data_IF_079044820966
#
_entry.id   IF_079044820966
#
_cell.length_a   1.000
_cell.length_b   1.000
_cell.length_c   1.000
_cell.angle_alpha   90.00
_cell.angle_beta   90.00
_cell.angle_gamma   90.00
#
_symmetry.space_group_name_H-M   'P 1'
#
loop_
_entity.id
_entity.type
_entity.pdbx_description
1 polymer ?
#
# COMPACT_ATOMS: atom_id res chain seq x y z
N UNK A 1 -29.79 -15.05 -27.77
CA UNK A 1 -28.45 -14.86 -27.03
C UNK A 1 -29.37 -15.61 -25.31
N UNK A 2 -28.34 -16.57 -24.67
CA UNK A 2 -29.28 -17.68 -23.36
C UNK A 2 -29.18 -16.70 -22.24
N UNK A 3 -30.45 -16.70 -22.05
CA UNK A 3 -30.40 -15.95 -20.78
C UNK A 3 -29.70 -16.37 -19.29
N UNK A 4 -29.52 -17.51 -19.32
CA UNK A 4 -28.67 -18.18 -18.36
C UNK A 4 -27.06 -17.73 -18.54
N UNK A 5 -26.65 -17.66 -19.81
CA UNK A 5 -25.20 -16.78 -19.90
C UNK A 5 -24.72 -15.50 -19.35
N UNK A 6 -25.76 -14.93 -19.58
CA UNK A 6 -25.86 -13.31 -19.51
C UNK A 6 -26.01 -13.14 -17.84
N UNK A 7 -26.83 -14.55 -17.35
CA UNK A 7 -26.56 -14.25 -15.52
C UNK A 7 -25.27 -14.77 -15.14
N UNK A 8 -24.64 -15.61 -15.94
CA UNK A 8 -23.54 -16.29 -15.30
C UNK A 8 -22.59 -14.84 -15.42
N UNK A 9 -22.50 -14.33 -16.57
CA UNK A 9 -21.57 -13.11 -16.80
C UNK A 9 -22.16 -12.15 -15.82
N UNK A 10 -23.32 -11.41 -15.66
CA UNK A 10 -23.23 -10.40 -14.42
C UNK A 10 -22.97 -11.09 -13.15
N UNK A 11 -22.70 -12.46 -13.00
CA UNK A 11 -22.81 -12.82 -11.34
C UNK A 11 -21.06 -12.80 -11.49
N UNK A 12 -20.38 -13.57 -12.52
CA UNK A 12 -18.88 -13.67 -12.90
C UNK A 12 -18.36 -12.23 -12.76
N UNK A 13 -18.81 -11.03 -13.24
CA UNK A 13 -18.80 -9.67 -13.04
C UNK A 13 -18.86 -9.32 -11.98
N UNK A 14 -19.93 -9.71 -11.10
CA UNK A 14 -20.08 -8.83 -10.00
C UNK A 14 -19.09 -9.46 -8.65
N UNK A 15 -18.60 -10.51 -9.01
CA UNK A 15 -17.88 -11.69 -8.30
C UNK A 15 -16.27 -10.69 -8.08
N UNK A 16 -15.94 -10.40 -9.94
CA UNK A 16 -14.34 -9.86 -10.06
C UNK A 16 -14.56 -8.47 -9.50
N UNK A 17 -15.23 -7.33 -9.61
CA UNK A 17 -15.16 -6.41 -9.31
C UNK A 17 -15.42 -5.98 -7.67
N UNK A 18 -15.96 -7.13 -6.95
CA UNK A 18 -15.29 -7.25 -5.39
C UNK A 18 -14.46 -7.44 -4.68
N UNK A 19 -13.58 -8.46 -5.66
CA UNK A 19 -12.22 -8.75 -5.04
C UNK A 19 -11.36 -7.49 -5.84
N UNK A 20 -11.41 -6.64 -6.91
CA UNK A 20 -10.82 -5.10 -7.50
C UNK A 20 -11.00 -4.43 -6.27
N UNK A 21 -12.25 -4.35 -6.35
CA UNK A 21 -12.33 -2.90 -5.03
C UNK A 21 -12.30 -3.29 -3.26
N UNK A 22 -11.39 -4.34 -2.94
CA UNK A 22 -11.24 -4.60 -1.64
C UNK A 22 -9.33 -3.89 -1.65
N UNK A 23 -8.65 -4.69 -2.85
CA UNK A 23 -7.32 -4.28 -3.12
C UNK A 23 -7.01 -2.93 -3.52
N UNK A 24 -8.14 -2.52 -4.68
CA UNK A 24 -8.05 -1.16 -5.43
C UNK A 24 -7.07 -0.21 -4.42
N UNK A 25 -7.70 0.41 -3.23
CA UNK A 25 -7.62 1.39 -2.56
C UNK A 25 -5.84 1.59 -2.41
N UNK A 26 -4.99 0.36 -1.93
CA UNK A 26 -3.26 0.67 -0.91
C UNK A 26 -2.85 0.51 -2.78
N UNK A 27 -3.56 -0.55 -3.85
CA UNK A 27 -2.89 -0.42 -4.79
C UNK A 27 -2.46 1.07 -6.04
N UNK A 28 -3.86 1.32 -6.01
CA UNK A 28 -3.73 2.86 -6.34
C UNK A 28 -3.02 3.75 -5.50
N UNK A 29 -2.49 3.80 -4.03
CA UNK A 29 -1.19 4.26 -3.72
C UNK A 29 -0.04 4.00 -3.87
N UNK A 30 0.24 2.73 -4.26
CA UNK A 30 1.38 2.23 -4.83
C UNK A 30 1.67 2.67 -6.11
N UNK A 31 0.67 2.50 -7.04
CA UNK A 31 0.97 3.51 -8.59
C UNK A 31 1.19 4.60 -8.09
N UNK A 32 0.19 5.32 -7.34
CA UNK A 32 0.76 6.92 -7.20
C UNK A 32 2.03 7.51 -6.57
N UNK A 33 2.75 6.58 -6.22
CA UNK A 33 4.17 6.43 -5.60
C UNK A 33 5.06 6.35 -6.59
N UNK A 34 4.65 5.29 -7.23
CA UNK A 34 5.53 4.75 -8.54
C UNK A 34 5.86 5.94 -9.56
N UNK A 35 4.39 6.28 -9.77
CA UNK A 35 4.48 7.29 -10.89
C UNK A 35 5.29 8.84 -10.40
N UNK A 36 5.19 8.74 -8.98
CA UNK A 36 5.91 9.98 -8.49
C UNK A 36 7.27 10.10 -8.51
N UNK A 37 7.45 8.94 -8.06
CA UNK A 37 9.13 8.59 -8.40
C UNK A 37 9.56 8.57 -9.56
N UNK A 38 8.97 8.21 -10.66
CA UNK A 38 9.31 8.82 -11.97
C UNK A 38 9.54 10.31 -12.60
N UNK A 39 8.49 10.90 -12.06
CA UNK A 39 8.48 12.29 -12.04
C UNK A 39 9.28 12.65 -11.03
N UNK A 40 10.07 12.70 -9.91
CA UNK A 40 10.93 12.88 -8.99
C UNK A 40 12.51 12.53 -9.50
N UNK A 41 12.59 11.01 -10.37
CA UNK A 41 13.74 10.57 -11.17
C UNK A 41 14.12 11.69 -11.87
N UNK A 42 13.09 12.34 -12.77
CA UNK A 42 13.53 12.94 -14.24
C UNK A 42 14.00 14.36 -13.53
N UNK A 43 14.23 14.88 -12.43
CA UNK A 43 14.96 16.44 -12.06
C UNK A 43 16.13 15.65 -11.78
N UNK A 44 16.52 14.79 -11.07
CA UNK A 44 18.32 14.18 -10.83
C UNK A 44 19.51 14.66 -12.06
N UNK A 45 18.77 14.77 -13.43
CA UNK A 45 20.03 15.83 -13.78
C UNK A 45 19.90 17.31 -13.93
N UNK A 46 18.38 18.15 -13.50
CA UNK A 46 18.64 19.54 -13.28
C UNK A 46 18.56 19.88 -12.21
N UNK A 47 17.86 19.15 -11.29
CA UNK A 47 17.74 19.79 -9.70
C UNK A 47 19.33 20.36 -9.24
N UNK A 48 18.44 21.51 -8.53
CA UNK A 48 20.09 22.22 -7.09
C UNK A 48 19.93 21.74 -6.46
N UNK A 49 19.32 20.64 -5.74
CA UNK A 49 19.03 19.99 -4.54
C UNK A 49 19.20 18.18 -5.10
N UNK A 50 20.36 17.76 -5.47
CA UNK A 50 19.83 16.40 -6.25
C UNK A 50 20.30 15.24 -4.76
N UNK A 51 21.07 15.88 -3.84
CA UNK A 51 20.63 14.70 -2.62
C UNK A 51 19.65 14.33 -1.91
N UNK A 52 18.74 15.46 -1.77
CA UNK A 52 17.21 15.89 -1.78
C UNK A 52 16.37 15.07 -2.55
N UNK A 53 16.45 14.87 -3.85
CA UNK A 53 15.69 14.62 -5.01
C UNK A 53 16.09 13.35 -4.64
N UNK A 54 17.18 12.35 -4.57
CA UNK A 54 17.72 11.16 -4.38
C UNK A 54 16.54 10.49 -3.07
N UNK A 55 16.71 11.41 -2.08
CA UNK A 55 15.98 10.60 -0.74
C UNK A 55 14.73 10.98 -1.12
N UNK A 56 14.08 11.88 -2.24
CA UNK A 56 12.45 11.85 -2.24
C UNK A 56 12.16 10.63 -3.09
N UNK A 57 12.93 10.43 -4.33
CA UNK A 57 12.65 8.64 -5.08
C UNK A 57 13.27 7.97 -4.39
N UNK A 58 14.20 7.60 -2.81
CA UNK A 58 14.62 6.28 -2.78
C UNK A 58 13.20 5.80 -1.22
N UNK A 59 12.43 7.23 -1.19
CA UNK A 59 11.15 7.18 -0.34
C UNK A 59 10.15 6.86 -1.05
N UNK A 60 10.11 6.95 -2.08
CA UNK A 60 8.73 6.35 -2.84
C UNK A 60 9.10 5.14 -3.25
N UNK A 61 10.09 4.66 -3.90
CA UNK A 61 10.57 3.41 -4.00
C UNK A 61 10.50 2.08 -2.91
N UNK A 62 10.79 2.71 -1.74
CA UNK A 62 10.60 1.63 -0.33
C UNK A 62 9.39 1.60 -0.10
N UNK A 63 8.41 2.89 -0.39
CA UNK A 63 7.07 2.16 0.19
C UNK A 63 6.22 1.48 -1.54
N UNK A 64 6.87 1.60 -2.39
CA UNK A 64 6.33 0.92 -3.37
C UNK A 64 6.36 -0.67 -3.43
N UNK A 65 7.63 -0.78 -2.72
CA UNK A 65 8.82 -2.08 -2.14
C UNK A 65 7.31 -2.93 -1.15
N UNK A 66 7.30 -1.94 -0.41
CA UNK A 66 6.58 -2.52 0.91
C UNK A 66 5.54 -2.83 0.65
N UNK A 67 4.98 -1.81 -0.40
CA UNK A 67 3.20 -2.36 -1.01
C UNK A 67 3.05 -3.80 -1.39
N UNK A 68 4.52 -4.08 -2.32
CA UNK A 68 4.59 -4.98 -3.70
C UNK A 68 4.39 -6.49 -2.43
N UNK A 69 5.14 -6.18 -1.41
CA UNK A 69 5.81 -7.62 -0.63
C UNK A 69 3.82 -7.38 0.30
N UNK A 70 3.43 -6.14 0.58
CA UNK A 70 1.82 -6.64 1.28
C UNK A 70 0.84 -7.04 -0.07
N UNK A 71 0.88 -6.96 -1.17
CA UNK A 71 0.30 -8.26 -1.88
C UNK A 71 0.49 -9.09 -2.36
N UNK A 72 1.66 -9.67 -2.34
CA UNK A 72 2.39 -10.60 -1.94
C UNK A 72 2.41 -11.63 -1.00
N UNK A 73 2.27 -11.37 -0.30
CA UNK A 73 1.87 -12.10 0.85
C UNK A 73 0.46 -11.96 1.17
N UNK A 74 -1.08 -11.00 0.46
CA UNK A 74 -1.89 -11.63 -0.18
C UNK A 74 -2.69 -12.82 -0.60
N UNK A 75 -1.60 -12.50 -1.73
CA UNK A 75 -1.73 -13.84 -2.72
C UNK A 75 -1.40 -15.50 -1.84
N UNK A 76 0.23 -15.09 -1.33
CA UNK A 76 0.09 -16.41 -0.31
C UNK A 76 -0.52 -17.14 -0.19
N UNK A 77 -1.40 -16.22 0.94
CA UNK A 77 -2.13 -16.57 2.13
C UNK A 77 -3.58 -17.06 1.01
N UNK A 78 -3.86 -16.16 0.37
CA UNK A 78 -5.31 -16.51 -0.81
C UNK A 78 -4.97 -18.04 -1.60
N UNK A 79 -3.72 -18.71 -2.22
CA UNK A 79 -3.06 -19.76 -2.22
C UNK A 79 -3.29 -20.44 -1.54
N UNK A 80 -2.96 -20.57 0.03
CA UNK A 80 -2.88 -21.11 0.96
C UNK A 80 -3.75 -22.03 1.59
N UNK A 81 -4.83 -22.27 0.09
CA UNK A 81 -6.61 -22.70 0.83
C UNK A 81 -6.78 -24.12 1.31
N UNK A 82 -5.34 -24.44 1.50
CA UNK A 82 -5.26 -26.08 1.90
C UNK A 82 -5.46 -26.55 3.57
N UNK A 83 -5.55 -25.30 4.41
CA UNK A 83 -6.03 -25.66 5.91
C UNK A 83 -4.95 -25.93 6.38
N UNK A 84 -3.32 -25.84 6.32
CA UNK A 84 -2.08 -25.58 7.24
C UNK A 84 -1.77 -24.55 7.27
N UNK A 85 -2.22 -23.51 7.57
CA UNK A 85 -2.11 -22.31 8.44
C UNK A 85 -2.07 -22.71 9.95
N UNK A 86 -0.89 -22.81 10.63
CA UNK A 86 -1.08 -23.08 11.93
C UNK A 86 -0.93 -21.78 12.80
N UNK A 87 -0.88 -20.49 11.51
CA UNK A 87 -0.35 -19.55 12.49
C UNK A 87 -1.73 -18.33 11.79
N UNK A 88 -2.10 -17.43 12.33
CA UNK A 88 -3.17 -16.68 12.15
C UNK A 88 -2.31 -15.42 10.78
N UNK A 89 -2.74 -15.75 9.69
CA UNK A 89 -2.93 -14.71 8.95
C UNK A 89 -3.17 -13.14 8.80
N UNK A 90 -3.81 -13.20 9.14
CA UNK A 90 -4.41 -11.93 9.57
C UNK A 90 -3.97 -11.08 10.44
N UNK A 91 -3.08 -11.42 11.45
CA UNK A 91 -1.92 -11.04 12.08
C UNK A 91 -0.39 -10.42 11.79
N UNK A 92 -0.36 -11.41 10.67
CA UNK A 92 0.75 -11.09 9.79
C UNK A 92 0.51 -9.95 8.90
N UNK A 93 -0.36 -9.80 8.04
CA UNK A 93 -1.09 -8.66 7.56
C UNK A 93 -0.87 -7.42 7.83
N UNK A 94 -1.48 -7.41 9.54
CA UNK A 94 -1.68 -6.27 9.97
C UNK A 94 -0.10 -5.70 10.14
N UNK A 95 0.46 -6.52 11.59
CA UNK A 95 1.93 -6.28 11.59
C UNK A 95 2.67 -5.80 10.40
N UNK A 96 2.49 -6.30 9.43
CA UNK A 96 2.87 -5.64 7.87
C UNK A 96 2.52 -3.93 8.09
N UNK A 97 1.47 -3.87 8.04
CA UNK A 97 0.55 -2.84 7.80
C UNK A 97 1.17 -1.87 8.49
N UNK A 98 1.02 -1.90 9.65
CA UNK A 98 1.97 -1.24 10.42
C UNK A 98 2.90 -0.77 10.59
N UNK A 99 3.74 -1.96 10.17
CA UNK A 99 5.57 -1.42 10.25
C UNK A 99 5.69 -0.19 8.80
N UNK A 100 4.57 -0.52 7.74
CA UNK A 100 4.71 0.50 6.62
C UNK A 100 3.99 2.35 7.12
N UNK A 101 3.00 1.77 8.06
CA UNK A 101 2.56 3.17 8.69
C UNK A 101 3.84 3.76 9.49
N UNK A 102 4.35 3.14 10.19
CA UNK A 102 5.58 3.30 10.85
C UNK A 102 6.83 4.28 9.73
N UNK A 103 7.15 3.58 8.80
CA UNK A 103 7.97 3.95 7.88
C UNK A 103 7.61 5.30 7.32
N UNK A 104 6.45 5.22 6.97
CA UNK A 104 5.54 6.12 6.56
C UNK A 104 5.54 7.63 7.22
N UNK A 105 5.63 7.44 8.86
CA UNK A 105 5.42 8.48 9.79
C UNK A 105 7.27 8.88 10.11
N UNK A 106 7.69 8.50 9.61
CA UNK A 106 9.30 8.58 9.50
C UNK A 106 9.86 9.40 8.19
N UNK A 107 9.15 9.17 7.03
CA UNK A 107 9.49 9.96 6.01
C UNK A 107 8.58 10.85 5.73
N UNK A 108 7.29 11.29 6.24
CA UNK A 108 6.94 12.50 6.91
C UNK A 108 7.75 13.33 7.00
N UNK A 109 8.23 13.24 8.58
CA UNK A 109 9.29 14.01 9.26
C UNK A 109 10.52 14.05 8.96
N UNK A 110 11.07 13.37 8.11
CA UNK A 110 12.18 13.77 7.23
C UNK A 110 12.13 14.80 5.97
N UNK A 111 10.89 14.67 5.54
CA UNK A 111 9.91 15.41 4.43
C UNK A 111 10.03 16.86 5.31
N UNK A 112 9.81 17.21 5.95
CA UNK A 112 9.62 18.27 7.34
C UNK A 112 10.73 18.96 7.92
N UNK A 113 11.97 17.99 7.48
CA UNK A 113 13.10 18.45 8.00
C UNK A 113 14.00 18.97 6.94
N UNK A 114 13.82 18.08 5.80
CA UNK A 114 14.17 18.26 4.81
C UNK A 114 13.63 19.79 3.99
N UNK A 115 12.80 20.48 4.43
CA UNK A 115 11.74 21.64 3.55
C UNK A 115 13.20 23.05 3.77
N UNK A 116 13.84 22.84 5.48
CA UNK A 116 14.70 23.79 5.85
C UNK A 116 16.24 24.02 4.91
N UNK A 117 16.17 23.22 4.46
CA UNK A 117 17.75 23.19 3.46
C UNK A 117 17.08 23.26 1.89
N UNK A 118 16.31 23.56 1.16
CA UNK A 118 15.73 23.41 0.36
C UNK A 118 15.93 24.75 -0.86
N UNK A 119 16.73 24.62 -2.22
CA UNK A 119 16.79 25.65 -2.32
C UNK A 119 15.87 26.28 -3.87
N UNK A 120 15.30 25.25 -4.48
CA UNK A 120 14.70 24.97 -5.60
C UNK A 120 13.19 25.18 -5.17
N UNK A 121 12.57 25.71 -5.64
CA UNK A 121 10.41 25.61 -5.88
C UNK A 121 10.02 24.44 -5.98
N UNK A 122 10.55 24.14 -7.22
CA UNK A 122 10.23 22.96 -7.34
C UNK A 122 10.24 21.65 -6.50
N UNK A 123 11.66 21.36 -5.82
CA UNK A 123 11.47 20.48 -4.71
C UNK A 123 10.80 20.60 -4.11
N UNK A 124 10.37 21.96 -3.42
CA UNK A 124 9.58 21.60 -2.03
C UNK A 124 7.87 21.19 -2.55
N UNK A 125 7.87 21.28 -3.74
CA UNK A 125 6.43 21.07 -4.48
C UNK A 125 6.08 19.61 -4.58
N UNK A 126 7.31 19.12 -4.84
CA UNK A 126 7.28 17.49 -4.93
C UNK A 126 7.65 16.94 -3.05
N UNK A 127 8.01 17.67 -2.19
CA UNK A 127 7.79 17.10 -0.76
C UNK A 127 6.52 17.49 -0.60
N UNK A 128 6.03 18.41 -0.93
CA UNK A 128 3.77 19.02 0.02
C UNK A 128 3.49 17.82 -1.07
N UNK A 129 3.38 17.30 -1.94
CA UNK A 129 2.73 16.73 -2.57
C UNK A 129 3.18 14.74 -1.92
N UNK A 130 3.89 14.65 -1.62
CA UNK A 130 4.42 13.37 -0.77
C UNK A 130 3.91 13.23 0.49
N UNK A 131 3.77 14.45 1.02
CA UNK A 131 3.54 14.14 2.17
C UNK A 131 1.76 14.22 2.25
N UNK A 132 1.41 14.65 1.53
CA UNK A 132 -0.42 14.18 1.21
C UNK A 132 -0.80 12.66 0.91
N UNK A 133 0.25 11.85 0.24
CA UNK A 133 0.60 10.90 -0.29
C UNK A 133 0.71 9.69 0.28
N UNK A 134 1.81 9.83 2.12
CA UNK A 134 2.02 9.60 3.25
C UNK A 134 0.24 9.40 3.85
N UNK A 135 0.03 10.72 4.44
CA UNK A 135 -1.50 10.98 4.62
C UNK A 135 -2.58 10.65 4.37
N UNK A 136 -2.75 9.97 2.81
CA UNK A 136 -3.50 9.24 2.45
C UNK A 136 -3.30 7.79 2.37
N UNK A 137 -1.96 6.97 2.49
CA UNK A 137 -1.74 6.32 2.79
C UNK A 137 -1.49 5.57 3.95
N UNK A 138 -1.52 6.33 5.35
CA UNK A 138 -1.82 6.24 6.66
C UNK A 138 -3.35 5.65 6.70
N UNK A 139 -4.35 6.49 6.27
CA UNK A 139 -5.56 6.84 5.96
C UNK A 139 -5.97 5.48 5.55
N UNK A 140 -5.66 4.54 4.18
CA UNK A 140 -5.88 3.84 3.76
C UNK A 140 -5.55 2.49 4.82
N UNK A 141 -3.85 2.37 5.29
CA UNK A 141 -3.79 1.21 6.42
C UNK A 141 -4.53 1.33 7.37
N UNK A 142 -5.06 2.50 7.79
CA UNK A 142 -6.16 2.46 9.14
C UNK A 142 -7.61 1.31 8.66
N UNK A 143 -8.31 1.40 7.74
CA UNK A 143 -9.17 1.50 7.01
C UNK A 143 -9.10 -0.32 6.95
N UNK A 144 -7.87 -0.56 6.21
CA UNK A 144 -7.73 -1.99 6.15
C UNK A 144 -7.07 -2.78 7.41
N UNK A 145 -6.75 -2.20 8.39
CA UNK A 145 -6.52 -2.47 9.54
C UNK A 145 -7.73 -3.24 10.35
N UNK A 146 -8.78 -2.16 10.15
CA UNK A 146 -10.00 -2.40 10.70
C UNK A 146 -10.89 -3.59 10.53
N UNK A 147 -10.65 -3.95 8.70
CA UNK A 147 -10.75 -4.80 8.23
C UNK A 147 -10.51 -6.11 8.64
N UNK A 148 -8.91 -6.34 8.83
CA UNK A 148 -8.09 -7.48 9.18
C UNK A 148 -8.94 -7.68 10.45
N UNK A 149 -9.13 -7.00 11.73
CA UNK A 149 -9.50 -6.98 12.97
C UNK A 149 -10.93 -7.58 13.07
N UNK A 150 -11.86 -6.79 12.11
CA UNK A 150 -13.01 -7.49 11.95
C UNK A 150 -13.03 -9.37 11.18
N UNK A 151 -12.13 -9.07 10.68
CA UNK A 151 -12.16 -10.57 10.23
C UNK A 151 -11.55 -11.61 11.02
N UNK A 152 -10.51 -11.41 12.00
CA UNK A 152 -9.50 -12.31 13.02
C UNK A 152 -11.14 -12.30 13.91
N UNK A 153 -12.18 -11.81 14.47
CA UNK A 153 -13.12 -11.96 15.31
C UNK A 153 -14.02 -13.12 14.39
N UNK A 154 -14.01 -12.77 13.06
CA UNK A 154 -14.77 -13.86 13.06
C UNK A 154 -15.16 -15.37 12.20
N UNK A 155 -13.00 -15.57 11.94
CA UNK A 155 -12.65 -16.66 11.75
C UNK A 155 -13.01 -17.58 12.99
N UNK A 156 -12.65 -18.99 13.06
CA UNK A 156 -12.82 -20.06 14.09
C UNK A 156 -11.87 -20.88 14.21
N UNK A 157 -11.30 -20.00 15.97
CA UNK A 157 -9.75 -20.27 16.61
C UNK A 157 -10.20 -21.57 16.51
N UNK A 158 -9.42 -22.20 15.29
CA UNK A 158 -9.14 -23.56 15.67
C UNK A 158 -8.32 -23.87 16.93
N UNK A 159 -9.35 -24.81 17.86
CA UNK A 159 -8.83 -24.83 18.78
C UNK A 159 -7.58 -25.36 18.81
N UNK A 160 -6.73 -25.23 20.05
CA UNK A 160 -5.30 -25.54 20.32
C UNK A 160 -5.28 -27.08 20.56
N UNK A 161 -5.20 -27.97 19.69
CA UNK A 161 -5.09 -29.55 20.39
C UNK A 161 -4.24 -29.41 21.40
N UNK A 162 -5.36 -30.21 22.67
CA UNK A 162 -5.16 -29.98 23.89
C UNK A 162 -4.05 -32.18 23.85
#
# INVERSE_FOLDING_TARGET
MNKKLILFFIIFCITLSAYTQKIAPLLEMRNRFFEESNNIKSLLSTSKDPGIIINLWNSCMTTVLQLNAYFYMLNIFDSVKSGTLNDDPTMYLSMWLKEIKNVNQLNIKNLENSIKNITDSNTKTYIDRLKVYYLELNKKIDEELVKLGALKQTLPIKNKRR
#
